data_IF_310030630678
#
_entry.id   IF_310030630678
#
_cell.length_a   1.000
_cell.length_b   1.000
_cell.length_c   1.000
_cell.angle_alpha   90.00
_cell.angle_beta   90.00
_cell.angle_gamma   90.00
#
_symmetry.space_group_name_H-M   'P 1'
#
loop_
_entity.id
_entity.type
_entity.pdbx_description
1 polymer ?
#
# COMPACT_ATOMS: atom_id res chain seq x y z
N UNK A 1 0.62 2.65 8.67
CA UNK A 1 0.29 1.34 9.04
C UNK A 1 -0.39 0.40 9.91
N UNK A 2 0.18 0.94 11.28
CA UNK A 2 -0.11 0.48 12.33
C UNK A 2 -1.57 0.95 12.83
N UNK A 3 -2.26 2.12 12.05
CA UNK A 3 -3.54 2.76 12.52
C UNK A 3 -4.15 2.15 12.03
N UNK A 4 -4.18 1.22 10.33
CA UNK A 4 -5.08 1.08 9.89
C UNK A 4 -4.94 -0.84 9.89
N UNK A 5 -4.06 -1.40 10.78
CA UNK A 5 -4.38 -2.62 11.78
C UNK A 5 -5.10 -1.97 12.69
N UNK A 6 -4.90 -1.02 14.05
CA UNK A 6 -5.65 -1.40 14.59
C UNK A 6 -7.02 -0.59 14.34
N UNK A 7 -7.25 -0.10 13.44
CA UNK A 7 -8.67 0.19 12.78
C UNK A 7 -9.28 -1.11 12.33
N UNK A 8 -8.73 -2.42 11.82
CA UNK A 8 -8.90 -3.55 11.38
C UNK A 8 -9.22 -4.29 12.47
N UNK A 9 -8.88 -4.60 13.42
CA UNK A 9 -8.55 -4.98 14.59
C UNK A 9 -10.17 -4.41 15.19
N UNK A 10 -9.95 -3.15 15.45
CA UNK A 10 -11.44 -3.13 16.04
C UNK A 10 -12.69 -3.04 15.17
N UNK A 11 -12.49 -3.02 14.28
CA UNK A 11 -13.71 -3.64 13.48
C UNK A 11 -13.99 -4.88 13.51
N UNK A 12 -13.18 -5.83 13.66
CA UNK A 12 -13.32 -7.03 13.75
C UNK A 12 -13.53 -7.45 15.11
N UNK A 13 -13.03 -6.31 15.99
CA UNK A 13 -13.84 -6.89 17.57
C UNK A 13 -15.35 -6.70 17.64
N UNK A 14 -15.72 -5.10 16.96
CA UNK A 14 -16.87 -4.58 16.92
C UNK A 14 -17.99 -5.79 16.21
N UNK A 15 -17.08 -6.41 15.02
CA UNK A 15 -18.45 -7.53 14.34
C UNK A 15 -18.12 -8.68 15.06
N UNK A 16 -17.32 -9.20 16.01
CA UNK A 16 -17.40 -10.21 16.72
C UNK A 16 -18.34 -10.19 18.06
N UNK A 17 -18.31 -8.95 18.59
CA UNK A 17 -19.80 -8.41 19.50
C UNK A 17 -20.94 -8.16 18.94
N UNK A 18 -21.20 -7.82 17.81
CA UNK A 18 -22.55 -7.79 17.06
C UNK A 18 -22.76 -8.68 16.89
N UNK A 19 -22.13 -9.96 16.30
CA UNK A 19 -22.22 -11.18 15.83
C UNK A 19 -22.65 -11.73 17.26
N UNK A 20 -21.87 -11.78 18.02
CA UNK A 20 -22.60 -12.25 19.31
C UNK A 20 -23.85 -11.91 20.32
N UNK A 21 -23.67 -10.77 20.64
CA UNK A 21 -25.47 -10.29 20.78
C UNK A 21 -26.30 -10.74 20.04
N UNK A 22 -26.33 -10.99 18.69
CA UNK A 22 -27.36 -11.69 17.40
C UNK A 22 -27.49 -13.44 17.57
N UNK A 23 -26.52 -13.91 18.26
CA UNK A 23 -26.82 -15.11 18.35
C UNK A 23 -27.39 -15.48 20.11
N UNK A 24 -27.12 -14.40 20.73
CA UNK A 24 -27.90 -14.50 22.06
C UNK A 24 -29.33 -14.35 21.87
N UNK A 25 -29.31 -12.97 21.09
CA UNK A 25 -30.78 -12.73 20.63
C UNK A 25 -31.86 -13.76 20.20
N UNK A 26 -31.18 -14.58 19.31
CA UNK A 26 -31.43 -15.93 18.68
C UNK A 26 -32.15 -17.14 19.35
N UNK A 27 -30.88 -17.27 20.53
CA UNK A 27 -31.04 -18.02 21.55
C UNK A 27 -32.06 -18.06 22.42
N UNK A 28 -32.38 -16.41 22.68
CA UNK A 28 -33.38 -16.67 23.86
C UNK A 28 -34.93 -16.55 23.50
N UNK A 29 -34.74 -17.06 21.89
CA UNK A 29 -36.27 -16.89 21.23
C UNK A 29 -36.84 -18.43 21.49
N UNK A 30 -36.78 -19.05 22.19
CA UNK A 30 -37.77 -20.31 22.14
C UNK A 30 -38.90 -20.49 22.06
N UNK A 31 -39.83 -19.63 21.47
CA UNK A 31 -40.97 -19.75 21.19
C UNK A 31 -41.45 -19.77 19.62
N UNK A 32 -42.26 -20.48 19.52
CA UNK A 32 -42.68 -20.52 18.02
C UNK A 32 -43.23 -19.05 17.45
N UNK A 33 -42.26 -18.12 17.03
CA UNK A 33 -43.19 -17.17 16.43
C UNK A 33 -42.29 -17.06 14.90
N UNK A 34 -42.75 -17.03 14.00
CA UNK A 34 -41.96 -17.16 13.10
C UNK A 34 -41.52 -15.79 12.38
N UNK A 35 -40.09 -15.53 12.87
CA UNK A 35 -39.61 -14.13 12.62
C UNK A 35 -38.99 -14.39 11.16
N UNK A 36 -39.84 -14.15 10.32
CA UNK A 36 -38.95 -14.11 8.79
C UNK A 36 -38.51 -13.45 8.83
N UNK A 37 -38.39 -12.42 9.33
CA UNK A 37 -37.66 -10.67 9.32
C UNK A 37 -36.03 -11.01 9.69
N UNK A 38 -35.40 -11.77 10.50
CA UNK A 38 -34.28 -11.79 11.31
C UNK A 38 -33.27 -12.45 10.31
N UNK A 39 -33.67 -13.78 9.44
CA UNK A 39 -32.35 -14.28 8.50
C UNK A 39 -32.47 -12.97 7.43
N UNK A 40 -33.57 -12.42 6.77
CA UNK A 40 -33.32 -11.26 5.92
C UNK A 40 -32.49 -10.16 6.10
N UNK A 41 -32.41 -9.28 7.85
CA UNK A 41 -31.93 -8.85 8.17
C UNK A 41 -30.60 -9.49 7.90
N UNK A 42 -29.75 -10.34 8.66
CA UNK A 42 -28.58 -10.94 9.09
C UNK A 42 -28.14 -10.88 7.60
N UNK A 43 -28.74 -11.20 6.45
CA UNK A 43 -28.43 -11.46 5.37
C UNK A 43 -27.72 -9.99 4.73
N UNK A 44 -28.61 -9.18 4.73
CA UNK A 44 -28.53 -7.60 4.55
C UNK A 44 -27.28 -7.16 5.19
N UNK A 45 -27.06 -7.21 6.89
CA UNK A 45 -26.11 -6.79 7.11
C UNK A 45 -24.74 -7.57 6.96
N UNK A 46 -24.78 -8.55 6.83
CA UNK A 46 -23.49 -9.53 6.48
C UNK A 46 -22.98 -9.22 4.83
N UNK A 47 -23.98 -8.94 3.91
CA UNK A 47 -23.97 -8.52 2.42
C UNK A 47 -22.95 -6.86 2.53
N UNK A 48 -23.57 -5.99 3.21
CA UNK A 48 -23.10 -4.44 3.60
C UNK A 48 -21.65 -4.88 3.91
N UNK A 49 -21.45 -5.58 5.44
CA UNK A 49 -19.88 -5.66 5.85
C UNK A 49 -19.16 -6.16 4.99
N UNK A 50 -19.73 -7.54 4.31
CA UNK A 50 -18.39 -8.04 2.93
C UNK A 50 -18.25 -6.71 1.66
N UNK A 51 -19.49 -6.04 1.36
CA UNK A 51 -19.08 -5.09 0.53
C UNK A 51 -18.38 -3.80 1.24
N UNK A 52 -17.89 -3.84 2.30
CA UNK A 52 -17.51 -2.60 3.16
C UNK A 52 -16.22 -3.07 3.07
N UNK A 53 -15.99 -4.40 3.50
CA UNK A 53 -14.36 -4.91 3.43
C UNK A 53 -13.75 -5.23 1.96
N UNK A 54 -14.56 -5.74 1.06
CA UNK A 54 -14.21 -5.43 -0.60
C UNK A 54 -13.89 -3.98 -0.38
N UNK A 55 -14.48 -2.78 -0.31
CA UNK A 55 -14.25 -1.49 -0.63
C UNK A 55 -12.74 -0.91 -0.10
N UNK A 56 -12.66 -1.40 0.86
CA UNK A 56 -11.61 -1.05 1.55
C UNK A 56 -10.36 -1.61 1.36
N UNK A 57 -10.09 -3.28 0.92
CA UNK A 57 -9.23 -3.63 0.46
C UNK A 57 -8.99 -3.31 -1.06
N UNK A 58 -9.97 -2.72 -1.87
CA UNK A 58 -9.60 -1.84 -3.39
C UNK A 58 -8.57 -0.53 -3.11
N UNK A 59 -9.35 0.02 -2.02
CA UNK A 59 -8.45 1.52 -1.25
C UNK A 59 -7.07 1.16 -1.15
N UNK A 60 -6.76 0.16 -0.18
CA UNK A 60 -5.66 -0.63 0.18
C UNK A 60 -4.76 -0.74 -1.49
N UNK A 61 -5.29 -1.45 -2.73
CA UNK A 61 -4.56 -2.01 -3.40
C UNK A 61 -4.28 -0.62 -4.43
N UNK A 62 -5.02 0.78 -4.20
CA UNK A 62 -5.39 1.78 -4.77
C UNK A 62 -4.24 2.72 -4.19
N UNK A 63 -4.15 2.62 -3.32
CA UNK A 63 -2.57 3.33 -2.22
C UNK A 63 -1.57 2.53 -2.44
N UNK A 64 -1.58 0.98 -2.76
CA UNK A 64 -0.20 0.74 -2.81
C UNK A 64 0.55 1.18 -4.21
N UNK A 65 -0.48 1.01 -5.40
CA UNK A 65 0.06 1.49 -6.50
C UNK A 65 0.06 2.59 -6.76
N UNK A 66 -0.27 3.90 -6.01
CA UNK A 66 0.14 5.29 -6.07
C UNK A 66 1.14 5.62 -5.79
N UNK A 67 1.44 5.02 -4.34
CA UNK A 67 3.04 4.87 -3.81
C UNK A 67 4.12 4.73 -4.71
N UNK A 68 4.00 3.63 -5.38
CA UNK A 68 4.93 3.00 -6.34
C UNK A 68 4.91 4.23 -7.73
N UNK A 69 3.86 4.61 -7.86
CA UNK A 69 3.90 5.71 -9.21
C UNK A 69 4.71 6.67 -8.28
N UNK A 70 4.26 7.28 -7.21
CA UNK A 70 4.92 8.36 -6.85
C UNK A 70 6.33 8.02 -6.38
N UNK A 71 6.48 6.84 -5.96
CA UNK A 71 8.20 6.69 -6.12
C UNK A 71 8.72 6.59 -7.99
N UNK A 72 8.28 6.07 -8.84
CA UNK A 72 8.86 6.21 -10.26
C UNK A 72 8.61 7.81 -10.54
N UNK A 73 7.83 8.37 -10.35
CA UNK A 73 7.62 9.65 -10.51
C UNK A 73 9.32 10.30 -9.96
N UNK A 74 9.02 10.14 -8.70
CA UNK A 74 10.64 11.15 -7.41
C UNK A 74 11.29 10.32 -8.57
N UNK A 75 11.46 9.14 -8.72
CA UNK A 75 12.96 8.62 -9.41
C UNK A 75 12.99 8.90 -11.17
N UNK A 76 12.07 9.74 -11.75
CA UNK A 76 12.04 9.83 -13.52
C UNK A 76 13.57 10.46 -13.55
N UNK A 77 14.32 11.84 -12.88
CA UNK A 77 15.46 12.17 -13.42
C UNK A 77 16.72 11.44 -12.52
N UNK A 78 16.33 10.29 -12.22
CA UNK A 78 17.66 9.61 -11.23
C UNK A 78 17.86 8.63 -13.01
N UNK A 79 19.51 8.42 -13.23
CA UNK A 79 20.10 7.58 -13.98
C UNK A 79 20.85 6.77 -12.90
N UNK A 80 20.61 5.07 -13.02
CA UNK A 80 21.25 4.56 -12.07
C UNK A 80 22.44 3.89 -12.95
N UNK A 81 23.88 3.81 -12.24
CA UNK A 81 25.06 2.95 -13.22
C UNK A 81 25.30 1.76 -12.34
N UNK A 82 25.42 0.90 -12.94
CA UNK A 82 25.80 -0.33 -12.81
C UNK A 82 26.92 -1.18 -13.32
N UNK A 83 27.70 -1.74 -12.63
CA UNK A 83 29.14 -2.48 -13.07
C UNK A 83 30.30 -1.34 -12.86
N UNK A 84 30.06 -0.37 -12.00
CA UNK A 84 31.37 0.41 -11.91
C UNK A 84 32.09 -0.08 -10.75
N UNK A 85 33.31 -0.46 -10.85
CA UNK A 85 34.18 -1.32 -10.56
C UNK A 85 34.99 -0.06 -8.99
N UNK A 86 34.14 -0.67 -7.40
CA UNK A 86 34.51 0.11 -6.35
C UNK A 86 35.43 0.42 -5.69
N UNK A 87 35.89 1.81 -5.32
CA UNK A 87 37.67 2.49 -4.75
C UNK A 87 37.00 2.95 -3.47
N UNK A 88 37.94 2.32 -2.72
CA UNK A 88 38.43 2.81 -0.92
C UNK A 88 37.83 4.47 -1.09
N UNK A 89 38.55 4.97 -2.00
CA UNK A 89 38.70 6.84 -1.74
C UNK A 89 37.83 7.46 -2.68
N UNK A 90 36.31 7.33 -3.16
CA UNK A 90 35.59 7.54 -4.06
C UNK A 90 35.20 8.79 -4.23
N UNK A 91 35.75 9.14 -5.58
CA UNK A 91 34.77 10.62 -6.19
C UNK A 91 33.85 10.05 -7.27
N UNK A 92 32.96 9.83 -7.27
CA UNK A 92 31.68 9.20 -7.23
C UNK A 92 31.38 10.48 -9.07
N UNK A 93 31.37 11.51 -8.92
CA UNK A 93 31.01 12.87 -9.37
C UNK A 93 32.75 12.35 -10.59
N UNK A 94 33.64 12.35 -10.16
CA UNK A 94 34.50 12.47 -11.36
C UNK A 94 34.38 11.20 -12.34
N UNK A 95 34.39 10.26 -11.43
CA UNK A 95 34.29 8.95 -11.72
C UNK A 95 33.19 8.67 -12.74
N UNK A 96 31.85 8.95 -12.67
CA UNK A 96 30.37 8.87 -13.54
C UNK A 96 30.67 10.06 -14.68
N UNK A 97 31.31 10.90 -14.24
CA UNK A 97 31.87 11.80 -15.54
C UNK A 97 32.83 11.79 -16.19
N UNK A 98 34.23 10.73 -16.20
CA UNK A 98 34.96 10.43 -16.88
C UNK A 98 33.92 9.25 -18.02
N UNK A 99 32.82 8.08 -17.26
CA UNK A 99 32.82 6.80 -17.87
C UNK A 99 31.97 7.64 -18.65
N UNK A 100 30.72 8.61 -19.11
CA UNK A 100 29.62 8.98 -19.70
C UNK A 100 30.67 9.70 -20.95
N UNK A 101 31.51 10.34 -20.31
CA UNK A 101 32.30 11.19 -21.25
C UNK A 101 33.00 9.98 -22.32
N UNK A 102 33.71 8.98 -21.73
CA UNK A 102 34.68 8.07 -22.24
C UNK A 102 33.27 6.88 -23.36
N UNK A 103 31.93 6.52 -22.32
CA UNK A 103 31.05 5.70 -23.22
C UNK A 103 30.21 6.84 -24.98
N UNK A 104 30.20 7.39 -24.20
CA UNK A 104 28.86 8.48 -25.07
C UNK A 104 30.02 9.34 -26.03
N UNK A 105 31.01 9.35 -25.94
CA UNK A 105 32.27 10.25 -26.47
C UNK A 105 31.90 11.70 -26.36
N UNK A 106 31.74 11.88 -25.37
CA UNK A 106 31.23 13.88 -24.59
C UNK A 106 32.44 14.62 -24.13
N UNK A 107 33.76 14.95 -25.37
CA UNK A 107 34.62 15.13 -25.39
C UNK A 107 34.63 16.47 -23.74
N UNK A 108 33.22 17.40 -23.53
CA UNK A 108 32.91 18.18 -23.18
C UNK A 108 32.31 18.11 -22.08
N UNK A 109 32.05 16.96 -22.12
CA UNK A 109 31.47 16.66 -20.22
C UNK A 109 32.40 16.57 -19.34
N UNK A 110 32.33 17.23 -17.82
CA UNK A 110 32.74 17.55 -16.42
C UNK A 110 31.88 17.39 -15.28
N UNK A 111 33.08 17.55 -14.31
CA UNK A 111 32.33 17.57 -13.04
C UNK A 111 31.11 19.04 -13.24
N UNK A 112 31.66 20.05 -13.95
CA UNK A 112 31.24 21.57 -13.92
C UNK A 112 29.63 21.15 -14.49
N UNK A 113 29.97 20.77 -15.24
CA UNK A 113 28.21 20.32 -16.21
C UNK A 113 26.93 19.50 -15.30
N UNK A 114 27.17 18.68 -14.36
CA UNK A 114 26.02 18.77 -13.00
C UNK A 114 26.51 19.72 -12.29
N UNK A 115 25.16 19.74 -11.95
CA UNK A 115 24.41 20.75 -11.05
C UNK A 115 24.82 19.63 -9.93
N UNK A 116 24.98 20.45 -8.89
CA UNK A 116 25.02 19.86 -7.44
C UNK A 116 23.82 20.90 -6.26
N UNK A 117 22.65 20.65 -6.01
CA UNK A 117 21.48 20.69 -5.45
C UNK A 117 21.80 20.26 -4.19
#
# INVERSE_FOLDING_TARGET
MESIKESLSALTDMFNARMNDFQQDLNKTSSPVTNHSLPVEFSTFRSFILSALNTLQRQVECLALEIDRQEMRRRHKMILFHGVPEQKVEDTTAKITGLVAEHLDLSNFSSASIKQT
#
